data_IF_042886577457
#
_entry.id   IF_042886577457
#
_cell.length_a   1.000
_cell.length_b   1.000
_cell.length_c   1.000
_cell.angle_alpha   90.00
_cell.angle_beta   90.00
_cell.angle_gamma   90.00
#
_symmetry.space_group_name_H-M   'P 1'
#
loop_
_entity.id
_entity.type
_entity.pdbx_description
1 polymer ?
#
# COMPACT_ATOMS: atom_id res chain seq x y z
N UNK A 1 18.07 1.49 -0.07
CA UNK A 1 17.56 0.81 -0.88
C UNK A 1 16.87 1.47 -1.84
N UNK A 2 16.68 1.21 -3.11
CA UNK A 2 15.31 2.70 -4.18
C UNK A 2 14.20 2.44 -3.88
N UNK A 3 13.34 3.19 -3.61
CA UNK A 3 12.12 2.28 -3.39
C UNK A 3 11.09 3.56 -3.95
N UNK A 4 10.17 2.96 -4.80
CA UNK A 4 9.27 4.19 -5.81
C UNK A 4 8.08 2.98 -5.27
N UNK A 5 6.93 4.34 -4.68
CA UNK A 5 5.56 3.98 -4.39
C UNK A 5 4.59 4.52 -5.17
N UNK A 6 3.58 3.80 -5.61
CA UNK A 6 2.16 4.20 -6.16
C UNK A 6 0.94 3.64 -5.60
N UNK A 7 0.64 4.90 -5.43
CA UNK A 7 -0.45 4.87 -3.99
C UNK A 7 -1.81 5.98 -4.70
N UNK A 8 -2.68 5.79 -3.96
CA UNK A 8 -4.14 6.75 -4.00
C UNK A 8 -4.32 7.69 -3.19
N UNK A 9 -3.02 8.22 -2.15
CA UNK A 9 -3.12 8.89 -1.32
C UNK A 9 -4.16 10.04 -1.34
N UNK A 10 -4.90 10.50 -0.07
CA UNK A 10 -5.53 11.64 0.07
C UNK A 10 -6.47 11.95 0.72
N UNK A 11 -7.67 10.74 0.40
CA UNK A 11 -8.73 10.29 0.96
C UNK A 11 -8.41 9.35 2.59
N UNK A 12 -7.75 8.48 2.60
CA UNK A 12 -7.73 7.00 3.20
C UNK A 12 -6.28 7.98 4.56
N UNK A 13 -6.18 8.05 5.30
CA UNK A 13 -4.95 8.00 6.22
C UNK A 13 -3.73 7.36 6.10
N UNK A 14 -4.06 6.12 6.06
CA UNK A 14 -2.69 4.94 6.14
C UNK A 14 -1.90 5.35 4.84
N UNK A 15 -2.38 5.57 3.84
CA UNK A 15 -1.26 6.07 2.67
C UNK A 15 -0.58 7.10 3.11
N UNK A 16 -0.89 8.03 3.74
CA UNK A 16 0.08 9.18 4.36
C UNK A 16 1.01 8.89 5.37
N UNK A 17 0.53 8.13 6.21
CA UNK A 17 1.51 7.45 7.29
C UNK A 17 2.35 6.53 6.52
N UNK A 18 2.26 5.64 5.36
CA UNK A 18 3.41 5.14 4.35
C UNK A 18 4.40 5.70 4.11
N UNK A 19 3.79 6.97 3.15
CA UNK A 19 4.63 7.62 2.63
C UNK A 19 5.70 8.38 3.40
N UNK A 20 5.18 8.51 4.40
CA UNK A 20 5.84 9.59 6.07
C UNK A 20 7.07 8.77 6.01
N UNK A 21 6.86 7.55 7.01
CA UNK A 21 7.88 6.67 7.43
C UNK A 21 8.31 6.44 5.85
N UNK A 22 8.08 6.11 4.88
CA UNK A 22 9.12 5.69 3.51
C UNK A 22 10.11 6.78 3.75
N UNK A 23 9.74 7.83 3.40
CA UNK A 23 10.71 9.46 3.38
C UNK A 23 11.66 9.25 4.58
N UNK A 24 11.31 8.29 6.15
CA UNK A 24 12.10 8.88 6.80
C UNK A 24 13.04 7.25 7.09
N UNK A 25 12.71 6.04 6.32
CA UNK A 25 13.57 5.40 6.63
C UNK A 25 15.37 5.57 6.40
N UNK A 26 16.02 5.65 7.35
CA UNK A 26 17.06 5.94 6.96
C UNK A 26 17.71 4.87 5.82
N UNK A 27 17.48 3.60 5.74
CA UNK A 27 18.07 2.53 4.43
C UNK A 27 17.53 2.61 3.26
N UNK A 28 16.34 3.77 3.13
CA UNK A 28 15.81 3.86 2.43
C UNK A 28 15.89 5.01 1.52
N UNK A 29 16.17 5.21 0.06
CA UNK A 29 16.02 6.23 -0.97
C UNK A 29 14.71 5.90 -1.79
N UNK A 30 14.00 7.55 -0.99
CA UNK A 30 12.77 7.03 -1.73
C UNK A 30 12.51 7.77 -3.14
N UNK A 31 13.42 7.26 -4.07
CA UNK A 31 12.93 8.17 -5.44
C UNK A 31 12.07 8.68 -6.86
N UNK A 32 11.03 8.18 -5.77
CA UNK A 32 9.86 8.63 -6.48
C UNK A 32 8.77 7.91 -5.84
N UNK A 33 7.05 8.88 -6.35
CA UNK A 33 5.98 8.39 -5.84
C UNK A 33 5.05 8.88 -6.99
N UNK A 34 4.37 7.99 -7.92
CA UNK A 34 3.03 8.19 -8.44
C UNK A 34 1.60 8.10 -7.83
N UNK A 35 0.72 8.65 -8.82
CA UNK A 35 -0.57 8.28 -7.76
C UNK A 35 -1.50 7.61 -9.13
N UNK A 36 -2.32 6.64 -8.45
CA UNK A 36 -3.34 6.01 -9.12
C UNK A 36 -5.02 6.34 -8.35
N UNK A 37 -5.74 6.31 -9.60
CA UNK A 37 -7.49 6.22 -9.36
C UNK A 37 -7.95 7.91 -8.69
N UNK A 38 -8.63 7.94 -9.15
CA UNK A 38 -9.70 9.17 -9.51
C UNK A 38 -9.29 10.07 -9.86
N UNK A 39 -8.79 11.54 -8.82
CA UNK A 39 -7.93 12.73 -9.59
C UNK A 39 -6.72 12.21 -8.94
N UNK A 40 -5.68 11.93 -10.16
CA UNK A 40 -4.98 11.70 -10.03
C UNK A 40 -3.56 13.11 -9.85
N UNK A 41 -4.31 14.30 -10.24
CA UNK A 41 -3.46 15.64 -9.79
C UNK A 41 -3.45 16.17 -8.63
N UNK A 42 -5.28 16.19 -8.16
CA UNK A 42 -4.78 16.30 -6.86
C UNK A 42 -4.38 15.66 -5.85
N UNK A 43 -4.34 14.55 -5.79
CA UNK A 43 -3.42 13.21 -4.90
C UNK A 43 -2.11 13.49 -5.13
N UNK A 44 -1.68 14.42 -5.93
CA UNK A 44 -0.01 14.39 -6.35
C UNK A 44 0.24 15.28 -5.79
N UNK A 45 -0.78 16.68 -5.66
CA UNK A 45 -0.34 18.07 -5.09
C UNK A 45 -0.54 17.35 -3.28
N UNK A 46 -1.35 16.65 -3.06
CA UNK A 46 -1.03 16.41 -2.10
C UNK A 46 0.50 15.92 -1.23
N UNK A 47 0.18 14.96 -2.27
CA UNK A 47 2.05 14.31 -1.99
C UNK A 47 3.07 15.06 -1.68
N UNK A 48 3.01 16.00 -2.82
CA UNK A 48 4.42 16.92 -2.99
C UNK A 48 4.12 18.01 -1.86
N UNK A 49 2.98 18.09 -1.02
CA UNK A 49 2.56 19.01 0.50
C UNK A 49 3.02 18.22 1.37
N UNK A 50 3.25 16.82 1.32
CA UNK A 50 3.35 16.03 2.84
C UNK A 50 5.14 15.43 2.41
N UNK A 51 5.56 15.34 0.94
CA UNK A 51 7.01 15.31 0.51
C UNK A 51 7.96 15.89 -0.11
N UNK A 52 8.26 17.53 0.52
CA UNK A 52 8.95 18.42 -0.27
C UNK A 52 10.12 17.67 -0.88
N UNK A 53 10.83 17.87 -1.91
CA UNK A 53 11.65 17.54 -2.43
C UNK A 53 11.70 16.07 -3.24
N UNK A 54 10.31 15.14 -2.65
CA UNK A 54 10.61 13.95 -3.73
C UNK A 54 9.71 13.96 -5.18
N UNK A 55 10.69 13.11 -5.93
CA UNK A 55 9.43 13.22 -7.50
C UNK A 55 8.53 12.72 -7.39
N UNK A 56 7.32 13.68 -7.87
CA UNK A 56 6.40 13.21 -7.70
C UNK A 56 5.28 13.53 -9.20
N UNK A 57 5.03 12.34 -9.28
CA UNK A 57 4.06 11.67 -10.89
C UNK A 57 2.75 11.84 -10.85
N UNK A 58 1.93 12.68 -11.57
CA UNK A 58 0.27 12.11 -11.48
C UNK A 58 -0.01 11.27 -12.40
N UNK A 59 -0.64 9.76 -12.09
CA UNK A 59 -0.83 9.07 -13.23
C UNK A 59 -0.17 8.26 -13.26
N UNK A 60 0.13 7.51 -14.29
CA UNK A 60 1.26 6.29 -14.62
C UNK A 60 3.01 6.76 -14.71
N UNK A 61 3.42 6.20 -14.00
CA UNK A 61 5.28 6.33 -13.71
C UNK A 61 6.18 6.26 -15.20
N UNK A 62 7.11 6.82 -15.69
CA UNK A 62 7.62 6.56 -16.47
C UNK A 62 8.71 5.40 -16.06
N UNK A 63 8.64 4.69 -16.78
CA UNK A 63 9.04 3.14 -16.85
C UNK A 63 11.01 3.58 -16.53
N UNK A 64 11.45 4.26 -17.21
CA UNK A 64 13.08 4.32 -17.25
C UNK A 64 12.77 4.88 -15.56
N UNK A 65 12.33 5.61 -15.26
CA UNK A 65 12.57 5.81 -13.61
C UNK A 65 12.21 4.40 -12.90
N UNK A 66 11.29 4.09 -12.90
CA UNK A 66 10.59 2.69 -11.86
C UNK A 66 11.98 1.13 -12.24
N UNK A 67 12.49 1.39 -13.39
CA UNK A 67 13.38 0.38 -13.70
C UNK A 67 14.27 0.08 -12.81
N UNK A 68 14.66 1.56 -12.08
CA UNK A 68 15.56 1.98 -11.37
C UNK A 68 15.51 1.59 -10.60
N UNK A 69 14.65 1.28 -9.44
CA UNK A 69 14.62 1.15 -8.23
C UNK A 69 14.40 -0.65 -8.01
N UNK A 70 15.28 -0.55 -6.42
CA UNK A 70 15.36 -2.25 -5.92
C UNK A 70 13.97 -2.48 -5.86
N UNK A 71 13.06 -1.70 -5.26
CA UNK A 71 11.36 -2.26 -5.11
C UNK A 71 10.55 -1.22 -6.10
N UNK A 72 9.37 -1.97 -5.86
CA UNK A 72 8.20 -0.88 -6.20
C UNK A 72 7.16 -1.37 -5.10
N UNK A 73 6.18 -0.32 -4.76
CA UNK A 73 5.23 -0.85 -3.23
C UNK A 73 3.98 0.15 -4.18
N UNK A 74 3.17 -0.95 -4.41
CA UNK A 74 2.05 -0.40 -4.56
C UNK A 74 0.77 -0.44 -3.51
N UNK A 75 0.17 0.60 -3.03
CA UNK A 75 -0.97 0.51 -2.08
C UNK A 75 -1.65 1.41 -2.60
N UNK A 76 -2.00 1.26 -3.65
CA UNK A 76 -3.43 2.23 -4.46
C UNK A 76 -3.49 1.04 -5.65
N UNK A 77 -4.93 1.05 -6.36
CA UNK A 77 -5.79 0.12 -7.22
C UNK A 77 -3.91 -0.06 -8.21
N UNK A 78 -4.02 -1.69 -8.84
CA UNK A 78 -2.94 -2.06 -9.26
C UNK A 78 -2.90 -1.20 -10.67
N UNK A 79 -3.78 -0.49 -11.31
CA UNK A 79 -3.70 0.46 -12.83
C UNK A 79 -2.54 0.22 -13.17
N UNK A 80 -2.05 1.42 -12.43
CA UNK A 80 -0.40 1.99 -13.01
C UNK A 80 0.69 0.52 -12.95
N UNK A 81 0.54 -0.49 -11.89
CA UNK A 81 1.71 -1.65 -11.84
C UNK A 81 1.36 -2.07 -13.11
N UNK A 82 0.26 -2.84 -13.54
CA UNK A 82 0.03 -3.42 -14.50
C UNK A 82 0.28 -2.95 -15.81
N UNK A 83 0.37 -1.40 -15.99
CA UNK A 83 0.56 -1.18 -17.23
C UNK A 83 2.11 -0.59 -17.24
N UNK A 84 3.16 -0.58 -15.99
CA UNK A 84 4.45 -0.90 -16.43
C UNK A 84 4.72 -2.58 -16.67
N UNK A 85 4.05 -3.39 -16.31
CA UNK A 85 4.26 -4.96 -16.23
C UNK A 85 4.18 -4.92 -17.68
N UNK A 86 3.04 -4.35 -18.52
CA UNK A 86 2.82 -4.37 -19.64
C UNK A 86 3.44 -3.89 -20.64
N UNK A 87 4.31 -2.92 -20.26
CA UNK A 87 6.20 -2.43 -21.08
C UNK A 87 7.12 -3.74 -20.65
N UNK A 88 7.16 -4.39 -19.94
CA UNK A 88 8.54 -5.14 -19.17
C UNK A 88 9.13 -3.83 -18.19
N UNK A 89 8.69 -2.80 -17.20
CA UNK A 89 9.42 -2.23 -16.56
C UNK A 89 9.27 -2.45 -15.17
N UNK A 90 9.04 -3.35 -14.75
CA UNK A 90 8.60 -3.81 -13.31
C UNK A 90 10.66 -4.22 -12.84
N UNK A 91 10.54 -3.50 -11.39
CA UNK A 91 11.79 -3.91 -11.09
C UNK A 91 11.84 -4.86 -10.34
N UNK A 92 12.98 -5.61 -9.74
CA UNK A 92 12.93 -7.23 -9.34
C UNK A 92 12.28 -7.72 -8.23
N UNK A 93 11.90 -6.88 -7.51
CA UNK A 93 10.77 -6.78 -6.10
C UNK A 93 9.68 -5.82 -6.26
N UNK A 94 8.32 -6.31 -6.60
CA UNK A 94 7.36 -5.76 -6.39
C UNK A 94 6.50 -6.30 -5.26
N UNK A 95 5.83 -4.94 -4.28
CA UNK A 95 5.39 -5.21 -3.52
C UNK A 95 4.02 -4.95 -3.42
N UNK A 96 2.46 -5.72 -2.98
CA UNK A 96 1.57 -4.92 -3.86
C UNK A 96 0.18 -5.53 -2.36
N UNK A 97 -0.20 -3.76 -1.89
CA UNK A 97 -1.16 -4.02 -1.00
C UNK A 97 -2.69 -4.45 -1.67
N UNK A 98 -3.24 -5.34 -1.60
CA UNK A 98 -4.75 -5.93 -2.08
C UNK A 98 -5.18 -7.02 -2.09
N UNK A 99 -6.55 -7.14 -2.32
CA UNK A 99 -7.08 -8.37 -2.02
C UNK A 99 -7.28 -9.04 -0.78
N UNK A 100 -8.35 -9.68 -0.28
CA UNK A 100 -9.51 -10.23 0.64
C UNK A 100 -8.91 -11.19 0.82
N UNK A 101 -8.80 -12.27 0.20
CA UNK A 101 -8.14 -14.17 0.25
C UNK A 101 -9.27 -14.68 0.48
N UNK A 102 -9.99 -14.40 2.08
CA UNK A 102 -11.37 -14.23 2.29
C UNK A 102 -12.77 -13.41 3.03
N UNK A 103 -13.74 -13.60 3.11
CA UNK A 103 -14.51 -12.75 3.72
C UNK A 103 -13.86 -11.92 4.90
N UNK A 104 -14.01 -10.46 4.95
CA UNK A 104 -13.89 -9.70 5.70
C UNK A 104 -14.99 -9.14 6.01
N UNK A 105 -15.06 -8.80 7.43
CA UNK A 105 -16.14 -8.13 8.79
C UNK A 105 -16.04 -6.68 8.22
N UNK A 106 -16.56 -5.74 7.72
CA UNK A 106 -16.51 -4.41 7.67
C UNK A 106 -17.89 -3.95 7.82
N UNK A 107 -17.86 -2.92 9.09
CA UNK A 107 -19.52 -2.25 9.28
C UNK A 107 -20.85 -3.44 8.82
N UNK A 108 -20.39 -4.74 9.97
CA UNK A 108 -21.32 -5.74 10.08
C UNK A 108 -21.37 -6.62 9.15
N UNK A 109 -21.00 -5.89 7.70
CA UNK A 109 -21.09 -7.12 6.81
C UNK A 109 -19.79 -7.79 6.28
N UNK A 110 -20.27 -8.68 5.35
CA UNK A 110 -19.23 -9.73 4.68
C UNK A 110 -18.74 -9.07 3.24
N UNK A 111 -17.73 -8.35 3.21
CA UNK A 111 -17.06 -8.13 2.22
C UNK A 111 -15.90 -9.46 1.28
N UNK A 112 -16.04 -9.70 0.15
CA UNK A 112 -15.11 -10.38 -0.78
C UNK A 112 -14.22 -9.53 -1.40
N UNK A 113 -14.55 -8.11 -1.74
CA UNK A 113 -14.32 -7.50 -2.54
C UNK A 113 -12.96 -6.06 -1.72
N UNK A 114 -11.72 -6.32 -2.05
CA UNK A 114 -10.91 -5.09 -1.47
C UNK A 114 -10.60 -4.31 -2.43
N UNK A 115 -10.93 -2.87 -1.80
CA UNK A 115 -10.66 -1.89 -2.54
C UNK A 115 -9.68 -2.20 -3.88
N UNK A 116 -8.42 -1.83 -3.48
CA UNK A 116 -7.48 -1.79 -4.73
C UNK A 116 -7.97 -2.80 -5.93
N UNK A 117 -7.82 -3.89 -5.56
CA UNK A 117 -8.01 -5.01 -6.72
C UNK A 117 -9.28 -4.63 -7.64
N UNK A 118 -10.27 -3.89 -6.41
CA UNK A 118 -11.75 -4.21 -6.67
C UNK A 118 -11.80 -3.13 -7.47
N UNK A 119 -11.21 -1.96 -7.30
CA UNK A 119 -11.20 -0.69 -8.42
C UNK A 119 -10.86 -1.04 -9.83
N UNK A 120 -9.71 -1.86 -9.96
CA UNK A 120 -9.59 -2.40 -11.55
C UNK A 120 -8.96 -3.89 -11.48
N UNK A 121 -9.92 -4.64 -11.33
CA UNK A 121 -10.24 -6.15 -11.23
C UNK A 121 -9.24 -6.96 -12.58
N UNK A 122 -9.34 -5.97 -13.98
CA UNK A 122 -9.11 -6.81 -15.23
C UNK A 122 -7.57 -6.63 -15.21
N UNK A 123 -6.84 -5.73 -14.77
CA UNK A 123 -5.64 -4.90 -14.65
C UNK A 123 -4.86 -5.80 -12.99
N UNK A 124 -5.50 -6.23 -12.24
CA UNK A 124 -5.22 -7.51 -10.99
C UNK A 124 -5.30 -8.67 -11.71
N UNK A 125 -5.50 -8.76 -12.56
CA UNK A 125 -5.86 -10.17 -12.92
C UNK A 125 -4.49 -10.42 -14.23
N UNK A 126 -4.80 -9.37 -14.90
CA UNK A 126 -3.32 -9.83 -15.66
C UNK A 126 -2.38 -9.15 -15.22
N UNK A 127 -1.83 -8.24 -14.08
CA UNK A 127 -1.09 -8.33 -13.79
C UNK A 127 -0.54 -9.92 -12.87
N UNK A 128 -0.90 -10.74 -12.25
CA UNK A 128 -0.83 -11.60 -11.46
C UNK A 128 -0.80 -12.76 -12.96
N UNK A 129 -1.16 -12.86 -13.80
CA UNK A 129 -1.08 -13.51 -15.00
C UNK A 129 0.35 -13.52 -15.74
N UNK A 130 0.70 -12.03 -16.16
CA UNK A 130 1.67 -11.91 -16.61
C UNK A 130 3.28 -11.30 -16.05
N UNK A 131 3.05 -11.89 -14.89
CA UNK A 131 4.20 -11.19 -14.07
C UNK A 131 4.95 -12.43 -13.90
N UNK A 132 5.96 -12.85 -13.29
CA UNK A 132 6.45 -13.63 -12.34
C UNK A 132 5.99 -13.73 -10.84
N UNK A 133 6.65 -13.12 -9.61
CA UNK A 133 6.33 -14.24 -8.43
C UNK A 133 6.59 -12.10 -7.79
N UNK A 134 5.04 -11.83 -7.31
CA UNK A 134 4.84 -10.95 -6.93
C UNK A 134 4.81 -10.66 -5.32
N UNK A 135 4.87 -9.64 -4.45
CA UNK A 135 4.38 -10.16 -2.79
C UNK A 135 3.17 -9.39 -2.71
N UNK A 136 2.14 -10.08 -1.90
CA UNK A 136 1.09 -9.38 -2.19
C UNK A 136 0.68 -9.63 -0.78
N UNK A 137 0.44 -8.56 0.48
CA UNK A 137 -0.32 -7.96 1.09
C UNK A 137 -1.87 -7.90 1.44
N UNK A 138 -2.57 -8.99 2.08
CA UNK A 138 -4.06 -8.94 1.44
C UNK A 138 -4.58 -8.46 2.75
N UNK A 139 -5.49 -8.25 2.66
CA UNK A 139 -6.33 -7.80 4.10
C UNK A 139 -6.43 -8.60 5.13
N UNK A 140 -6.48 -9.73 5.28
CA UNK A 140 -6.62 -11.44 6.07
C UNK A 140 -5.15 -10.94 6.75
N UNK A 141 -4.18 -10.31 5.96
CA UNK A 141 -3.31 -10.47 6.88
C UNK A 141 -3.00 -8.95 7.99
N UNK A 142 -3.54 -8.12 7.95
CA UNK A 142 -3.45 -6.92 7.48
C UNK A 142 -4.17 -6.09 8.59
N UNK A 143 -5.81 -6.98 8.80
CA UNK A 143 -6.95 -6.28 8.97
C UNK A 143 -7.11 -6.13 10.54
N UNK A 144 -6.33 -6.87 11.23
CA UNK A 144 -6.15 -6.76 13.00
C UNK A 144 -5.15 -5.17 13.22
N UNK A 145 -4.18 -4.79 12.30
CA UNK A 145 -2.94 -3.82 12.57
C UNK A 145 -3.99 -2.39 12.60
N UNK A 146 -4.21 -2.24 13.60
CA UNK A 146 -5.41 -1.04 14.04
C UNK A 146 -4.35 0.22 14.38
N UNK A 147 -4.58 1.20 14.28
CA UNK A 147 -3.85 2.41 14.94
C UNK A 147 -4.55 2.92 16.82
N UNK A 148 -3.79 2.70 17.30
CA UNK A 148 -4.28 3.05 18.57
C UNK A 148 -4.03 4.44 18.95
N UNK A 149 -5.16 5.01 20.04
CA UNK A 149 -4.89 5.99 20.83
C UNK A 149 -3.64 7.21 20.89
N UNK A 150 -2.72 5.94 21.20
CA UNK A 150 -1.36 6.86 21.57
C UNK A 150 -0.61 6.72 19.98
N UNK A 151 -0.59 6.56 19.33
CA UNK A 151 -0.20 6.09 18.04
C UNK A 151 -0.67 7.31 17.27
N UNK A 152 -2.39 7.34 17.06
CA UNK A 152 -2.85 8.65 16.36
C UNK A 152 -2.11 10.12 17.02
N UNK A 153 -1.96 10.29 18.39
CA UNK A 153 -1.21 11.32 19.32
C UNK A 153 0.12 11.14 18.34
N UNK A 154 1.10 10.40 18.47
CA UNK A 154 2.64 10.36 17.68
C UNK A 154 2.47 10.91 15.73
N UNK A 155 1.52 10.32 15.57
CA UNK A 155 1.19 10.69 14.03
C UNK A 155 0.50 12.35 13.75
N UNK A 156 0.22 12.35 14.91
CA UNK A 156 -0.83 14.01 14.55
C UNK A 156 0.26 15.09 15.25
N UNK A 157 1.10 14.51 15.87
CA UNK A 157 2.28 15.67 16.45
C UNK A 157 3.13 15.54 14.81
N UNK A 158 3.85 14.68 14.30
CA UNK A 158 4.56 14.07 13.61
C UNK A 158 4.47 14.70 12.23
N UNK A 159 3.21 14.14 11.37
CA UNK A 159 2.96 14.31 10.57
C UNK A 159 2.08 15.47 10.24
N UNK A 160 2.50 16.66 9.16
CA UNK A 160 1.94 17.76 9.24
C UNK A 160 0.70 17.48 7.97
N UNK A 161 -0.64 18.06 9.02
CA UNK A 161 -2.12 17.99 8.48
C UNK A 161 -3.32 16.51 8.50
N UNK A 162 -2.22 15.84 9.22
CA UNK A 162 -2.60 14.69 9.47
C UNK A 162 -3.82 14.44 10.59
N UNK A 163 -3.79 15.71 11.63
CA UNK A 163 -5.00 15.50 12.28
C UNK A 163 -6.19 16.12 12.05
N UNK A 164 -6.15 16.90 10.64
CA UNK A 164 -7.08 17.06 9.62
C UNK A 164 -7.47 16.60 9.05
N UNK A 165 -7.07 15.47 8.46
CA UNK A 165 -7.33 14.71 7.94
C UNK A 165 -7.96 13.36 8.13
N UNK A 166 -7.15 13.11 9.25
CA UNK A 166 -7.77 12.05 10.48
C UNK A 166 -9.30 12.14 10.60
N UNK A 167 -9.45 13.66 11.06
CA UNK A 167 -10.83 13.79 11.47
C UNK A 167 -12.11 13.82 10.60
N UNK A 168 -11.41 14.46 8.94
CA UNK A 168 -12.22 14.29 8.08
C UNK A 168 -12.50 12.98 7.48
N UNK A 169 -11.34 12.23 7.61
CA UNK A 169 -12.18 10.55 7.55
C UNK A 169 -12.83 10.03 8.53
N UNK A 170 -12.92 10.39 9.61
CA UNK A 170 -13.94 10.29 11.00
C UNK A 170 -15.13 10.64 10.76
N UNK A 171 -15.26 12.00 10.44
CA UNK A 171 -16.60 11.95 9.81
C UNK A 171 -17.35 11.12 8.80
N UNK A 172 -16.46 10.76 7.25
CA UNK A 172 -17.28 9.73 7.12
C UNK A 172 -17.18 8.19 7.39
N UNK A 173 -16.05 7.69 7.92
CA UNK A 173 -16.55 6.05 8.45
C UNK A 173 -16.47 5.96 10.01
N UNK A 174 -17.30 7.49 10.52
CA UNK A 174 -17.51 7.19 12.19
C UNK A 174 -16.40 6.66 12.77
N UNK A 175 -16.79 5.75 14.10
CA UNK A 175 -15.77 4.73 15.01
C UNK A 175 -15.44 3.65 14.53
N UNK A 176 -15.01 4.05 12.89
CA UNK A 176 -14.19 2.92 12.48
C UNK A 176 -12.63 2.99 12.61
N UNK A 177 -12.24 1.76 13.27
CA UNK A 177 -10.70 1.94 13.63
C UNK A 177 -9.78 2.15 12.26
N UNK A 178 -9.12 3.26 12.36
CA UNK A 178 -7.70 3.28 11.44
C UNK A 178 -6.56 1.88 11.35
N UNK A 179 -6.93 1.13 10.17
CA UNK A 179 -6.06 0.02 10.29
C UNK A 179 -5.27 0.33 8.84
N UNK A 180 -3.98 -0.35 9.35
CA UNK A 180 -2.67 0.38 8.92
C UNK A 180 -2.25 -0.96 7.85
N UNK A 181 -2.69 -0.74 6.54
CA UNK A 181 -2.70 -2.17 5.51
C UNK A 181 -1.64 -1.17 4.91
N UNK A 182 -1.58 -0.28 4.78
CA UNK A 182 -0.33 0.16 3.72
C UNK A 182 1.05 0.20 4.37
N UNK A 183 1.03 0.95 5.91
CA UNK A 183 2.11 0.63 6.39
C UNK A 183 2.86 -0.98 6.61
N UNK A 184 2.10 -1.09 6.58
CA UNK A 184 2.45 -3.14 6.69
C UNK A 184 3.02 -3.38 5.46
N UNK A 185 2.42 -3.14 4.53
CA UNK A 185 3.34 -3.33 2.90
C UNK A 185 4.24 -2.37 3.10
N UNK A 186 4.57 -1.30 3.23
CA UNK A 186 5.73 -0.83 3.32
C UNK A 186 6.73 -1.50 3.89
N UNK A 187 6.68 -1.93 5.39
CA UNK A 187 7.37 -2.64 5.94
C UNK A 187 7.95 -4.09 5.89
N UNK A 188 6.69 -4.58 4.67
CA UNK A 188 7.02 -5.80 3.93
C UNK A 188 8.24 -5.26 3.04
N UNK A 189 7.96 -4.48 1.85
CA UNK A 189 8.52 -3.50 1.09
C UNK A 189 10.12 -3.39 1.25
N UNK A 190 10.07 -2.57 2.33
CA UNK A 190 11.69 -2.01 3.03
C UNK A 190 12.63 -3.24 3.23
N UNK A 191 11.75 -4.91 3.58
CA UNK A 191 12.39 -6.01 4.54
C UNK A 191 12.68 -5.90 6.11
N UNK A 192 11.79 -5.30 6.55
CA UNK A 192 11.64 -5.56 8.38
C UNK A 192 10.86 -7.04 8.20
N UNK A 193 11.65 -7.59 9.69
CA UNK A 193 11.32 -8.95 9.97
C UNK A 193 9.35 -8.59 10.59
N UNK A 194 8.48 -7.87 10.14
CA UNK A 194 7.40 -8.02 10.60
C UNK A 194 6.06 -8.68 10.15
N UNK A 195 6.62 -9.75 9.28
CA UNK A 195 6.05 -10.62 8.49
C UNK A 195 6.66 -11.65 8.18
N UNK A 196 5.70 -12.60 8.10
CA UNK A 196 5.48 -13.95 7.48
C UNK A 196 4.81 -14.25 6.04
N UNK A 197 5.58 -14.84 5.19
CA UNK A 197 5.01 -15.16 4.35
C UNK A 197 4.82 -16.62 3.42
N UNK A 198 4.20 -16.87 2.74
CA UNK A 198 3.55 -18.12 2.39
C UNK A 198 3.76 -18.26 0.94
N UNK A 199 3.86 -19.29 -0.54
CA UNK A 199 3.24 -18.99 -1.29
C UNK A 199 2.36 -19.69 -2.00
N UNK A 200 1.46 -19.02 -2.58
CA UNK A 200 -0.02 -19.38 -3.07
C UNK A 200 -0.11 -18.90 -4.49
N UNK A 201 -1.17 -19.73 -5.07
CA UNK A 201 -1.60 -19.69 -6.27
C UNK A 201 -2.66 -18.75 -6.40
N UNK A 202 -2.67 -17.38 -7.24
CA UNK A 202 -3.76 -16.45 -6.99
C UNK A 202 -4.50 -16.31 -8.20
N UNK A 203 -6.08 -16.13 -8.06
CA UNK A 203 -6.97 -15.95 -9.61
C UNK A 203 -7.98 -14.74 -8.74
N UNK A 204 -8.31 -13.04 -10.10
CA UNK A 204 -9.01 -12.63 -9.35
C UNK A 204 -10.14 -12.62 -10.62
N UNK A 205 -11.39 -12.69 -9.99
CA UNK A 205 -12.34 -12.68 -11.06
C UNK A 205 -13.04 -11.49 -11.35
N UNK A 206 -13.98 -11.41 -12.20
CA UNK A 206 -14.27 -10.06 -13.06
C UNK A 206 -14.97 -8.92 -12.02
N UNK A 207 -15.58 -9.42 -10.83
CA UNK A 207 -15.67 -8.55 -9.89
C UNK A 207 -15.41 -8.54 -8.82
N UNK A 208 -13.35 -8.57 -8.59
CA UNK A 208 -13.21 -8.19 -8.02
C UNK A 208 -12.37 -8.82 -6.77
N UNK A 209 -12.89 -10.32 -6.91
CA UNK A 209 -13.03 -10.92 -5.63
C UNK A 209 -11.80 -11.61 -6.25
N UNK A 210 -10.65 -11.68 -5.18
CA UNK A 210 -9.42 -12.43 -5.11
C UNK A 210 -9.26 -13.70 -4.27
N UNK A 211 -9.00 -14.81 -5.07
CA UNK A 211 -9.32 -15.88 -4.29
C UNK A 211 -7.54 -17.31 -4.29
N UNK A 212 -7.22 -17.88 -3.22
CA UNK A 212 -6.32 -18.77 -3.19
C UNK A 212 -7.02 -19.93 -4.36
N UNK A 213 -6.27 -20.10 -5.44
CA UNK A 213 -6.86 -21.35 -6.70
C UNK A 213 -5.24 -22.73 -6.77
N UNK A 214 -6.25 -23.48 -7.14
CA UNK A 214 -4.86 -24.05 -7.85
C UNK A 214 -4.36 -24.46 -8.73
N UNK A 215 -4.95 -23.48 -9.50
CA UNK A 215 -4.35 -23.22 -11.09
C UNK A 215 -3.75 -21.70 -11.41
N UNK A 216 -4.25 -21.27 -10.57
CA UNK A 216 -3.27 -19.72 -10.94
C UNK A 216 -1.60 -19.26 -10.71
N UNK A 217 -1.58 -18.20 -11.03
CA UNK A 217 -0.26 -17.97 -10.86
C UNK A 217 0.55 -18.18 -9.33
N UNK A 218 1.78 -18.99 -9.37
CA UNK A 218 2.47 -18.69 -8.02
C UNK A 218 2.79 -17.39 -7.59
N UNK A 219 2.56 -16.98 -6.24
CA UNK A 219 2.61 -15.47 -5.69
C UNK A 219 3.13 -15.88 -4.34
N UNK A 220 3.85 -14.81 -3.74
CA UNK A 220 4.44 -14.88 -2.54
C UNK A 220 3.49 -13.84 -1.50
N UNK A 221 3.03 -14.30 -1.01
CA UNK A 221 1.45 -14.10 -0.26
C UNK A 221 1.95 -13.90 1.50
N UNK A 222 1.60 -12.42 1.76
CA UNK A 222 2.10 -12.33 3.33
C UNK A 222 0.80 -13.18 4.42
N UNK A 223 0.95 -13.38 4.92
CA UNK A 223 0.36 -14.80 5.81
C UNK A 223 -0.43 -14.05 6.82
N UNK A 224 0.88 -13.26 7.74
CA UNK A 224 0.73 -12.62 8.95
C UNK A 224 1.57 -11.42 9.45
N UNK A 225 1.14 -10.55 9.62
CA UNK A 225 1.86 -9.05 10.41
C UNK A 225 1.97 -8.96 11.61
N UNK A 226 3.06 -8.58 11.94
CA UNK A 226 3.06 -8.40 13.71
C UNK A 226 2.94 -7.49 13.68
N UNK A 227 1.49 -7.37 14.62
CA UNK A 227 1.22 -6.06 14.96
C UNK A 227 1.86 -4.82 16.08
N UNK A 228 2.71 -5.47 16.84
CA UNK A 228 3.21 -4.52 17.97
C UNK A 228 4.61 -4.45 17.41
N UNK A 229 5.37 -4.83 16.53
CA UNK A 229 6.50 -4.51 15.76
C UNK A 229 5.87 -3.56 14.68
N UNK A 230 5.33 -3.62 13.87
CA UNK A 230 4.79 -2.96 13.09
C UNK A 230 4.20 -1.32 13.66
N UNK A 231 3.51 -1.22 14.72
CA UNK A 231 3.58 -0.21 15.54
C UNK A 231 4.47 0.31 15.93
N UNK A 232 5.45 -0.23 16.50
CA UNK A 232 6.59 0.48 16.86
C UNK A 232 7.32 0.71 16.08
N UNK A 233 7.94 0.06 15.00
CA UNK A 233 8.52 0.76 14.12
C UNK A 233 7.50 2.31 13.53
N UNK A 234 6.55 1.68 13.24
CA UNK A 234 6.22 2.98 12.58
C UNK A 234 5.91 4.57 13.71
N UNK A 235 5.99 4.08 14.66
CA UNK A 235 6.32 5.26 15.91
C UNK A 235 7.34 5.77 15.48
N UNK A 236 8.81 5.03 15.85
CA UNK A 236 9.86 5.26 15.39
C UNK A 236 10.28 6.25 14.46
N UNK A 237 9.99 6.10 13.40
CA UNK A 237 9.97 6.62 12.31
C UNK A 237 9.11 7.81 12.04
N UNK A 238 8.01 7.50 12.48
CA UNK A 238 7.38 9.09 12.63
C UNK A 238 7.97 10.14 13.34
N UNK A 239 8.74 9.91 14.32
CA UNK A 239 9.16 10.39 15.51
C UNK A 239 10.65 11.34 15.06
N UNK A 240 11.24 10.34 14.43
CA UNK A 240 12.49 10.81 13.84
C UNK A 240 12.39 12.13 12.67
N UNK A 241 13.20 12.98 13.15
CA UNK A 241 13.17 14.22 12.32
C UNK A 241 12.24 15.76 13.00
N UNK A 242 12.03 15.59 14.09
CA UNK A 242 12.23 16.48 15.33
C UNK A 242 12.78 17.33 15.75
#
# INVERSE_FOLDING_TARGET
MRLWIDTDAGDNPDDTIALWCAARADDVDLIGVSTVDGDVERRAVGVRHLLPGVDVVAGPPPADRVENADVLLGIGPWTNVAALADQGALPRRVVLMGGALAPIKHRGELRRVEHNVGADPEAAARLLRNTGSLIVVPLVATARLRAHAHDERVLSSAIPGFRAQLDTWRQHNGDEPLVLHDVAALFVAVGDQVSRMESRRLEVEPDGTMWASVVGPLQHVVAHVNDDETRARMRELASEGG
#
